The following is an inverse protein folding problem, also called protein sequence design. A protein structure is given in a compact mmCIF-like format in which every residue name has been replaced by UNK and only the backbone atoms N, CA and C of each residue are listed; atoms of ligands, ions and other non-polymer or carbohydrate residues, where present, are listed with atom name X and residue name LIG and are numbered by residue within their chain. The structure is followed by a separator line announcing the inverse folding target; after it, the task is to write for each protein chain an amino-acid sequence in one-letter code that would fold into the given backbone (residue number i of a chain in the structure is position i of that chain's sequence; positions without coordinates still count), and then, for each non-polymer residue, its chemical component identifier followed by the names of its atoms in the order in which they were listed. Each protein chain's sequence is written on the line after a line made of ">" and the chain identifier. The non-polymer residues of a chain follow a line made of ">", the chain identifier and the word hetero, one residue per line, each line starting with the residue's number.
data_IF_156474524190
#
_entry.id   IF_156474524190
#
_cell.length_a   1.000
_cell.length_b   1.000
_cell.length_c   1.000
_cell.angle_alpha   90.00
_cell.angle_beta   90.00
_cell.angle_gamma   90.00
#
_symmetry.space_group_name_H-M   'P 1'
#
loop_
_entity.id
_entity.type
_entity.pdbx_description
1 polymer ?
#
# COMPACT_ATOMS: atom_id res chain seq x y z
N UNK A 1 -29.84 12.31 49.88
CA UNK A 1 -29.27 11.14 49.25
C UNK A 1 -29.13 10.72 48.03
N UNK A 2 -30.11 11.22 46.61
CA UNK A 2 -30.17 11.13 46.11
C UNK A 2 -29.25 11.72 44.90
N UNK A 3 -28.77 13.03 45.26
CA UNK A 3 -27.68 13.70 44.33
C UNK A 3 -26.23 12.31 43.92
N UNK A 4 -25.93 12.01 45.41
CA UNK A 4 -24.73 11.07 45.12
C UNK A 4 -24.51 9.94 44.13
N UNK A 5 -25.82 9.57 44.10
CA UNK A 5 -26.51 8.49 43.48
C UNK A 5 -26.54 8.69 41.80
N UNK A 6 -26.70 9.82 41.47
CA UNK A 6 -26.54 10.16 40.27
C UNK A 6 -25.72 10.66 39.90
N UNK A 7 -24.54 11.02 40.18
CA UNK A 7 -23.18 11.65 40.38
C UNK A 7 -22.46 10.08 39.70
N UNK A 8 -22.60 9.14 40.79
CA UNK A 8 -22.23 7.98 40.59
C UNK A 8 -22.59 6.99 39.26
N UNK A 9 -23.52 7.57 39.01
CA UNK A 9 -24.53 6.57 37.69
C UNK A 9 -23.81 7.50 36.72
N UNK A 10 -23.60 8.98 36.76
CA UNK A 10 -23.05 9.60 35.36
C UNK A 10 -21.61 9.32 35.10
N UNK A 11 -20.89 9.09 36.32
CA UNK A 11 -19.44 8.36 36.37
C UNK A 11 -19.25 7.09 36.31
N UNK A 12 -20.20 6.30 36.12
CA UNK A 12 -20.15 4.71 35.46
C UNK A 12 -20.38 5.22 33.91
N UNK A 13 -21.51 5.97 33.65
CA UNK A 13 -21.94 6.23 32.02
C UNK A 13 -20.86 6.83 31.07
N UNK A 14 -20.15 7.48 31.89
CA UNK A 14 -19.52 8.07 30.83
C UNK A 14 -17.84 7.73 30.97
N UNK A 15 -17.62 6.38 31.67
CA UNK A 15 -16.79 5.38 31.24
C UNK A 15 -17.13 4.10 30.23
N UNK A 16 -18.10 3.94 30.32
CA UNK A 16 -19.00 3.22 28.93
C UNK A 16 -18.51 3.82 27.73
N UNK A 17 -18.34 5.23 27.61
CA UNK A 17 -18.73 5.41 26.09
C UNK A 17 -16.80 5.86 25.76
N UNK A 18 -15.86 5.68 26.77
CA UNK A 18 -14.40 5.77 26.05
C UNK A 18 -14.07 4.17 25.20
N UNK A 19 -14.85 4.12 24.44
CA UNK A 19 -15.12 3.00 23.03
C UNK A 19 -13.22 2.89 22.02
N UNK A 20 -12.53 2.60 22.48
CA UNK A 20 -11.41 2.25 21.45
C UNK A 20 -11.88 2.27 20.27
N UNK A 21 -11.54 3.10 19.30
CA UNK A 21 -11.54 2.06 18.24
C UNK A 21 -10.74 1.48 17.34
N UNK A 22 -11.43 0.39 15.92
CA UNK A 22 -10.11 -0.59 15.55
C UNK A 22 -9.35 0.32 14.76
N UNK A 23 -7.93 0.38 14.61
CA UNK A 23 -7.40 1.09 13.72
C UNK A 23 -7.68 0.50 12.29
N UNK A 24 -7.21 1.76 11.51
CA UNK A 24 -7.36 1.34 9.82
C UNK A 24 -5.88 0.43 9.20
N UNK A 25 -6.32 -0.60 8.05
CA UNK A 25 -5.32 -1.19 7.94
C UNK A 25 -4.26 -0.07 6.89
N UNK A 26 -3.39 -0.17 6.98
CA UNK A 26 -2.39 0.34 5.81
C UNK A 26 -2.76 0.06 4.59
N UNK A 27 -1.97 1.47 4.10
CA UNK A 27 -2.19 1.48 2.63
C UNK A 27 -1.01 1.25 1.67
N UNK A 28 -1.24 0.86 0.11
CA UNK A 28 -0.28 -0.09 -0.49
C UNK A 28 -0.27 0.59 -1.66
N UNK A 29 1.56 1.21 -1.67
CA UNK A 29 1.55 1.83 -2.96
C UNK A 29 3.01 1.30 -3.71
N UNK A 30 2.32 1.19 -5.14
CA UNK A 30 3.83 0.31 -6.37
C UNK A 30 3.66 1.18 -7.07
N UNK A 31 5.18 1.05 -7.60
CA UNK A 31 5.83 2.62 -8.29
C UNK A 31 6.64 1.33 -9.59
N UNK A 32 6.67 1.86 -10.54
CA UNK A 32 7.58 1.04 -11.36
C UNK A 32 8.41 1.96 -11.86
N UNK A 33 9.38 1.49 -12.12
CA UNK A 33 10.58 1.98 -12.17
C UNK A 33 11.60 1.64 -13.60
N UNK A 34 12.16 2.24 -14.11
CA UNK A 34 13.35 1.69 -14.85
C UNK A 34 14.54 2.58 -15.26
N UNK A 35 15.52 2.37 -15.62
CA UNK A 35 16.84 3.14 -15.90
C UNK A 35 17.04 3.17 -16.94
N UNK A 36 16.30 2.82 -17.93
CA UNK A 36 16.41 2.48 -19.06
C UNK A 36 14.76 2.20 -19.77
N UNK A 37 13.93 3.07 -20.41
CA UNK A 37 12.65 2.32 -20.47
C UNK A 37 12.76 1.28 -21.49
N UNK A 38 11.63 0.33 -21.24
CA UNK A 38 11.47 -0.82 -22.05
C UNK A 38 10.98 -0.65 -22.90
N UNK A 39 11.27 -1.12 -24.25
CA UNK A 39 9.97 -1.00 -24.88
C UNK A 39 8.66 -1.55 -24.79
N UNK A 40 8.57 -2.27 -24.30
CA UNK A 40 7.09 -2.75 -24.06
C UNK A 40 7.27 -3.19 -22.38
N UNK A 41 6.09 -2.65 -21.49
CA UNK A 41 5.58 -3.43 -20.25
C UNK A 41 4.42 -3.83 -19.87
N UNK A 42 4.01 -4.79 -19.48
CA UNK A 42 2.35 -4.91 -18.76
C UNK A 42 2.49 -5.83 -18.10
N UNK A 43 1.83 -5.48 -16.80
CA UNK A 43 1.19 -5.65 -15.76
C UNK A 43 -0.51 -6.03 -15.65
N UNK A 44 -0.77 -7.43 -14.66
CA UNK A 44 -2.38 -7.72 -14.48
C UNK A 44 -2.99 -7.27 -13.19
N UNK A 45 -2.59 -6.20 -13.32
CA UNK A 45 -3.32 -4.97 -12.03
C UNK A 45 -4.31 -4.37 -12.31
N UNK A 46 -5.16 -4.64 -11.73
CA UNK A 46 -6.33 -3.23 -12.13
C UNK A 46 -6.07 -1.70 -11.87
N UNK A 47 -5.64 -1.75 -10.67
CA UNK A 47 -5.23 -0.80 -10.47
C UNK A 47 -4.57 0.70 -11.01
N UNK A 48 -3.56 -0.39 -11.57
CA UNK A 48 -2.27 0.73 -12.45
C UNK A 48 -2.81 0.53 -13.56
N UNK A 49 -2.94 2.00 -14.23
CA UNK A 49 -3.48 2.76 -15.42
C UNK A 49 -2.46 2.34 -16.09
N UNK A 50 -3.04 2.20 -17.23
CA UNK A 50 -2.37 2.01 -19.18
C UNK A 50 -2.74 3.47 -20.01
N UNK A 51 -1.74 4.09 -20.55
CA UNK A 51 -0.23 3.89 -20.08
C UNK A 51 -0.19 3.99 -19.21
N UNK A 52 1.43 3.35 -18.14
CA UNK A 52 1.97 3.40 -17.11
C UNK A 52 2.61 4.90 -17.43
N UNK A 53 3.14 5.40 -16.20
CA UNK A 53 3.69 6.42 -15.99
C UNK A 53 4.68 5.93 -15.02
N UNK A 54 5.95 6.19 -15.44
CA UNK A 54 7.39 5.55 -14.74
C UNK A 54 7.61 6.66 -13.38
N UNK A 55 8.15 5.66 -12.42
CA UNK A 55 8.73 6.49 -10.95
C UNK A 55 7.64 7.31 -10.51
N UNK A 56 5.98 6.93 -10.40
CA UNK A 56 4.96 6.94 -9.93
C UNK A 56 4.31 6.06 -9.10
N UNK A 57 4.12 6.27 -7.51
CA UNK A 57 3.52 5.59 -6.70
C UNK A 57 1.91 5.56 -6.82
N UNK A 58 1.16 4.16 -7.11
CA UNK A 58 -0.11 3.91 -7.55
C UNK A 58 -0.19 3.48 -5.97
N UNK A 59 -1.53 3.60 -5.74
CA UNK A 59 -2.53 2.99 -4.69
C UNK A 59 -2.85 1.64 -5.85
N UNK A 60 -2.80 0.72 -4.60
CA UNK A 60 -2.97 -0.56 -5.20
C UNK A 60 -3.57 -1.72 -4.21
N UNK A 61 -4.20 -2.61 -4.27
CA UNK A 61 -4.39 -3.50 -3.28
C UNK A 61 -3.67 -4.86 -3.19
N UNK A 62 -3.96 -5.06 -2.31
CA UNK A 62 -3.23 -7.17 -2.05
C UNK A 62 -3.93 -7.85 -3.23
N UNK A 63 -2.63 -8.71 -3.35
CA UNK A 63 -2.73 -9.19 -4.96
C UNK A 63 -1.53 -9.67 -5.29
N UNK A 64 -1.93 -10.75 -6.54
CA UNK A 64 -0.53 -11.61 -7.20
C UNK A 64 -0.98 -11.06 -8.66
N UNK A 65 0.33 -10.22 -8.99
CA UNK A 65 0.32 -9.62 -10.24
C UNK A 65 1.37 -10.36 -11.01
N UNK A 66 0.47 -10.71 -11.98
CA UNK A 66 1.71 -11.18 -13.23
C UNK A 66 2.27 -9.89 -13.77
N UNK A 67 3.62 -9.96 -14.11
CA UNK A 67 4.35 -8.95 -14.94
C UNK A 67 5.26 -9.33 -15.99
N UNK A 68 5.22 -8.78 -17.41
CA UNK A 68 6.15 -9.15 -18.68
C UNK A 68 6.91 -7.80 -18.82
N UNK A 69 7.61 -7.92 -19.71
CA UNK A 69 8.82 -6.83 -20.32
C UNK A 69 9.56 -6.80 -21.22
N UNK A 70 9.95 -6.25 -22.53
CA UNK A 70 10.79 -5.94 -23.21
C UNK A 70 12.08 -4.92 -22.74
N UNK A 71 13.36 -5.46 -22.66
CA UNK A 71 14.20 -4.33 -22.13
C UNK A 71 14.36 -3.86 -23.63
N UNK A 72 15.12 -2.58 -22.96
CA UNK A 72 16.30 -1.80 -24.01
C UNK A 72 16.74 -2.59 -24.95
N UNK A 73 17.10 -3.47 -24.74
CA UNK A 73 18.16 -4.04 -25.70
C UNK A 73 17.44 -5.44 -26.70
N UNK A 74 15.99 -4.78 -26.41
CA UNK A 74 14.98 -6.24 -27.04
C UNK A 74 15.09 -7.58 -26.54
N UNK A 75 15.20 -7.42 -25.57
CA UNK A 75 15.29 -9.27 -24.82
C UNK A 75 13.88 -9.23 -23.96
N UNK A 76 13.04 -10.21 -23.96
CA UNK A 76 12.06 -10.14 -23.14
C UNK A 76 12.31 -10.99 -21.95
N UNK A 77 11.41 -10.09 -20.96
CA UNK A 77 11.34 -10.76 -19.73
C UNK A 77 10.15 -11.21 -19.09
N UNK A 78 10.05 -12.38 -18.49
CA UNK A 78 11.24 -13.12 -17.32
C UNK A 78 11.99 -14.15 -18.12
N UNK A 79 12.93 -14.03 -17.61
CA UNK A 79 13.66 -15.20 -18.01
C UNK A 79 13.83 -16.13 -17.14
N UNK A 80 14.15 -17.75 -17.34
CA UNK A 80 14.50 -18.88 -16.17
C UNK A 80 15.12 -18.37 -14.81
N UNK A 81 14.61 -18.43 -13.60
CA UNK A 81 14.77 -17.75 -12.62
C UNK A 81 14.78 -16.44 -12.18
N UNK A 82 14.10 -15.61 -13.19
CA UNK A 82 13.71 -14.40 -12.59
C UNK A 82 11.88 -14.22 -12.06
N UNK A 83 11.96 -12.87 -11.41
CA UNK A 83 10.65 -12.71 -11.14
C UNK A 83 9.65 -11.96 -12.20
N UNK A 84 8.49 -13.13 -12.09
CA UNK A 84 7.26 -12.56 -13.23
C UNK A 84 6.14 -12.33 -12.50
N UNK A 85 6.02 -12.18 -11.10
CA UNK A 85 4.73 -11.88 -10.25
C UNK A 85 5.33 -10.97 -9.30
N UNK A 86 4.28 -10.15 -8.86
CA UNK A 86 4.70 -9.34 -7.98
C UNK A 86 3.58 -9.98 -6.70
N UNK A 87 4.17 -10.34 -6.11
CA UNK A 87 3.03 -10.57 -4.45
C UNK A 87 2.86 -9.80 -3.34
N UNK A 88 1.53 -9.00 -3.02
CA UNK A 88 1.37 -7.60 -2.28
C UNK A 88 0.45 -8.22 -1.03
N UNK A 89 0.71 -8.11 0.06
CA UNK A 89 0.33 -8.22 1.06
C UNK A 89 0.18 -7.49 1.77
N UNK A 90 -1.18 -6.78 2.91
CA UNK A 90 -1.13 -5.64 3.41
C UNK A 90 -0.59 -6.03 4.80
N UNK A 91 -0.03 -4.82 5.84
CA UNK A 91 -0.41 -4.73 7.12
C UNK A 91 -1.57 -4.68 7.61
N UNK A 92 -2.15 -5.51 7.86
CA UNK A 92 -3.51 -4.93 9.21
C UNK A 92 -3.38 -4.27 10.37
N UNK A 93 -4.29 -3.44 10.64
CA UNK A 93 -4.64 -2.62 11.56
C UNK A 93 -4.55 -3.66 12.31
N UNK A 94 -4.64 -3.26 13.87
CA UNK A 94 -5.23 -4.04 15.40
C UNK A 94 -6.15 -3.44 15.69
N UNK A 95 -6.94 -4.69 16.40
CA UNK A 95 -8.30 -4.20 16.86
C UNK A 95 -8.15 -3.20 18.45
N UNK A 96 -8.84 -2.60 18.37
CA UNK A 96 -8.61 -1.96 20.10
C UNK A 96 -9.69 -2.44 21.11
N UNK A 97 -9.14 -1.81 22.02
CA UNK A 97 -10.07 -2.58 23.37
C UNK A 97 -11.00 -1.60 24.19
N UNK A 98 -11.56 -1.73 25.08
CA UNK A 98 -12.03 -1.22 26.46
C UNK A 98 -10.86 -0.10 26.58
N UNK A 99 -10.92 1.22 26.18
CA UNK A 99 -10.08 2.45 26.98
C UNK A 99 -8.66 2.17 26.16
N UNK A 100 -8.52 1.42 24.89
CA UNK A 100 -7.01 1.66 24.27
C UNK A 100 -7.59 1.59 22.69
N UNK A 101 -7.35 2.41 22.01
CA UNK A 101 -7.46 2.66 20.68
C UNK A 101 -6.89 1.57 19.88
N UNK A 102 -6.91 0.61 18.80
CA UNK A 102 -6.09 -0.24 18.18
C UNK A 102 -4.99 0.69 17.02
N UNK A 103 -4.36 0.42 17.18
CA UNK A 103 -2.68 1.03 15.98
C UNK A 103 -3.38 0.48 14.44
N UNK A 104 -3.02 1.35 13.59
CA UNK A 104 -3.33 1.64 12.41
C UNK A 104 -2.00 0.60 11.89
N UNK A 105 -2.32 0.07 10.68
CA UNK A 105 -1.04 -0.89 10.09
C UNK A 105 -0.34 0.47 9.17
N UNK A 106 1.38 -0.10 8.63
CA UNK A 106 1.80 0.63 8.06
C UNK A 106 1.36 0.61 6.89
N UNK A 107 1.53 2.29 6.27
CA UNK A 107 1.53 2.15 4.96
C UNK A 107 3.09 1.45 3.97
N UNK A 108 2.64 0.74 3.11
CA UNK A 108 3.53 -0.10 2.26
C UNK A 108 4.10 0.58 0.87
N UNK A 109 5.31 0.87 0.80
CA UNK A 109 6.01 1.59 -0.34
C UNK A 109 6.94 0.66 -1.25
N UNK A 110 6.48 -0.30 -2.90
CA UNK A 110 7.05 -1.16 -3.31
C UNK A 110 7.50 -0.39 -4.44
N UNK A 111 8.69 -0.75 -4.73
CA UNK A 111 9.40 -0.31 -6.39
C UNK A 111 9.61 -1.90 -7.51
N UNK A 112 8.84 -1.83 -8.49
CA UNK A 112 9.31 -2.68 -9.00
C UNK A 112 10.14 -2.26 -10.25
N UNK A 113 11.19 -2.09 -10.22
CA UNK A 113 12.46 -2.16 -11.05
C UNK A 113 13.06 -3.23 -12.21
N UNK A 114 12.45 -2.43 -13.27
CA UNK A 114 12.84 -2.92 -14.32
C UNK A 114 14.23 -3.17 -15.13
N UNK A 115 15.06 -3.81 -14.90
CA UNK A 115 16.47 -4.23 -15.40
C UNK A 115 16.65 -5.25 -16.72
N UNK A 116 17.47 -4.94 -17.34
CA UNK A 116 18.26 -5.62 -18.54
C UNK A 116 18.64 -6.73 -17.83
N UNK A 117 19.14 -6.83 -16.95
CA UNK A 117 19.57 -8.03 -15.50
C UNK A 117 18.46 -9.11 -14.93
N UNK A 118 17.35 -8.88 -15.49
CA UNK A 118 16.33 -8.95 -14.91
C UNK A 118 15.68 -7.85 -13.39
N UNK A 119 14.35 -8.52 -13.18
CA UNK A 119 13.14 -7.24 -12.34
C UNK A 119 13.90 -7.26 -11.04
N UNK A 120 13.92 -6.49 -10.47
CA UNK A 120 14.18 -6.19 -8.78
C UNK A 120 12.96 -5.61 -8.19
N UNK A 121 12.35 -6.44 -7.05
CA UNK A 121 11.26 -5.42 -5.76
C UNK A 121 12.21 -5.43 -4.33
N UNK A 122 11.94 -3.90 -4.47
CA UNK A 122 12.28 -3.54 -3.17
C UNK A 122 11.12 -2.91 -2.59
N UNK A 123 10.97 -2.99 -1.13
CA UNK A 123 10.26 -2.90 -0.18
C UNK A 123 10.36 -1.38 0.96
N UNK A 124 10.01 -0.35 0.61
CA UNK A 124 10.53 0.66 1.99
C UNK A 124 9.38 0.91 2.65
N UNK A 125 10.01 1.31 4.16
CA UNK A 125 9.51 1.77 4.76
C UNK A 125 10.24 3.82 5.10
N UNK A 126 9.13 4.27 3.75
CA UNK A 126 9.85 5.48 3.30
C UNK A 126 8.88 6.26 4.07
N UNK A 127 9.12 7.20 5.28
CA UNK A 127 9.55 8.02 5.84
C UNK A 127 8.82 9.30 5.17
N UNK A 128 9.07 9.13 3.53
CA UNK A 128 8.96 10.21 2.93
C UNK A 128 7.97 9.86 2.10
N UNK A 129 6.64 10.91 1.93
CA UNK A 129 5.21 10.93 1.56
C UNK A 129 5.64 11.51 -0.19
N UNK A 130 4.95 10.49 -0.71
CA UNK A 130 4.89 10.13 -2.35
C UNK A 130 4.35 11.48 -1.82
N UNK A 131 4.39 12.80 -3.60
CA UNK A 131 3.54 13.50 -4.15
C UNK A 131 2.36 13.01 -4.74
N UNK A 132 1.47 12.63 -4.48
CA UNK A 132 0.31 12.56 -5.00
C UNK A 132 -0.06 13.42 -6.10
N UNK A 133 0.01 13.21 -7.34
CA UNK A 133 -0.03 14.25 -8.71
C UNK A 133 -1.98 14.13 -8.54
N UNK A 134 -2.62 14.92 -8.33
CA UNK A 134 -3.89 14.71 -8.40
C UNK A 134 -3.92 15.55 -10.38
N UNK A 135 -4.42 14.07 -11.03
CA UNK A 135 -4.24 14.82 -12.38
C UNK A 135 -6.06 15.28 -12.62
N UNK A 136 -5.79 16.45 -12.76
CA UNK A 136 -6.92 16.99 -13.50
C UNK A 136 -6.92 17.06 -14.79
N UNK A 137 -8.19 16.09 -15.27
CA UNK A 137 -8.24 16.25 -16.76
C UNK A 137 -8.89 17.61 -16.83
N UNK A 138 -8.27 18.71 -17.99
CA UNK A 138 -8.62 19.51 -18.71
C UNK A 138 -9.37 19.47 -19.79
#
# INVERSE_FOLDING_TARGET
>A
MNYFKNIILFLFISLLFSCGGDGEDGEIFLRIRSILTPINFSIENPDIPQPIQYDVYYKTNPGSYPFTYIDHNNVSHPLPGEFSVIDIIASPGQSGSLFKSGEDGDDIYIDLILLSTGPIIENFDYFTIASSLDYYEE
#
